data_IF_379169599736
#
_entry.id   IF_379169599736
#
_cell.length_a   1.000
_cell.length_b   1.000
_cell.length_c   1.000
_cell.angle_alpha   90.00
_cell.angle_beta   90.00
_cell.angle_gamma   90.00
#
_symmetry.space_group_name_H-M   'P 1'
#
loop_
_entity.id
_entity.type
_entity.pdbx_description
1 polymer ?
#
# COMPACT_ATOMS: atom_id res chain seq x y z
N UNK A 1 51.95 6.88 7.30
CA UNK A 1 50.86 7.51 6.08
C UNK A 1 49.78 8.27 6.52
N UNK A 2 49.51 9.07 5.74
CA UNK A 2 48.46 10.07 5.93
C UNK A 2 47.36 10.00 5.74
N UNK A 3 45.99 10.53 5.85
CA UNK A 3 45.53 12.10 6.14
C UNK A 3 44.45 11.40 7.29
N UNK A 4 44.17 12.10 8.31
CA UNK A 4 43.57 13.39 9.32
C UNK A 4 42.48 13.54 8.34
N UNK A 5 40.93 13.61 8.32
CA UNK A 5 40.02 14.79 8.84
C UNK A 5 39.46 14.40 9.81
N UNK A 6 38.96 15.82 10.54
CA UNK A 6 38.58 15.56 11.75
C UNK A 6 37.24 16.46 11.80
N UNK A 7 36.12 15.65 12.97
CA UNK A 7 34.86 16.21 13.40
C UNK A 7 34.51 17.60 13.14
N UNK A 8 33.16 17.92 13.23
CA UNK A 8 32.34 18.46 13.36
C UNK A 8 31.19 18.34 13.67
N UNK A 9 30.44 18.36 14.54
CA UNK A 9 29.00 18.58 14.91
C UNK A 9 28.70 20.18 14.63
N UNK A 10 27.28 20.40 14.25
CA UNK A 10 27.28 21.64 13.97
C UNK A 10 25.58 21.72 14.31
N UNK A 11 25.42 21.40 15.72
CA UNK A 11 24.00 22.07 15.91
C UNK A 11 23.74 23.49 15.40
N UNK A 12 22.40 23.77 14.45
CA UNK A 12 21.95 24.65 14.38
C UNK A 12 20.42 25.24 15.23
N UNK A 13 21.15 26.07 16.59
CA UNK A 13 19.84 26.72 17.15
C UNK A 13 19.96 28.03 16.25
N UNK A 14 18.74 28.52 15.47
CA UNK A 14 18.12 29.21 15.17
C UNK A 14 17.10 30.25 16.03
N UNK A 15 17.63 31.12 17.01
CA UNK A 15 16.80 31.58 17.73
C UNK A 15 16.70 32.79 17.10
N UNK A 16 15.51 33.17 16.54
CA UNK A 16 15.46 34.80 16.23
C UNK A 16 14.27 35.44 17.02
N UNK A 17 14.87 36.00 18.08
CA UNK A 17 13.70 37.41 18.65
C UNK A 17 14.09 38.48 18.51
N UNK A 18 12.97 38.92 17.61
CA UNK A 18 12.52 40.62 17.48
C UNK A 18 11.16 40.89 17.65
N UNK A 19 10.83 41.35 19.12
CA UNK A 19 9.56 41.97 18.92
C UNK A 19 9.53 42.94 18.79
N UNK A 20 8.10 43.75 18.47
CA UNK A 20 7.77 44.83 18.03
C UNK A 20 7.58 45.66 16.57
N UNK A 21 6.35 45.60 15.96
CA UNK A 21 6.28 46.61 15.16
C UNK A 21 4.75 46.67 14.48
N UNK A 22 3.53 47.11 15.23
CA UNK A 22 2.24 47.32 14.62
C UNK A 22 2.23 47.82 13.55
N UNK A 23 1.80 47.78 12.79
CA UNK A 23 1.04 48.82 11.44
C UNK A 23 0.11 47.85 10.40
N UNK A 24 -0.93 48.28 10.81
CA UNK A 24 -1.83 47.90 9.95
C UNK A 24 -2.00 49.02 8.25
N UNK A 25 -1.72 48.18 7.43
CA UNK A 25 -1.54 49.24 6.21
C UNK A 25 -2.88 48.20 5.47
N UNK A 26 -3.91 48.34 5.25
CA UNK A 26 -4.81 48.03 4.28
C UNK A 26 -4.23 47.89 3.23
N UNK A 27 -4.57 46.94 2.03
CA UNK A 27 -4.76 46.80 0.38
C UNK A 27 -3.91 45.69 -0.26
N UNK A 28 -4.22 44.30 -0.58
CA UNK A 28 -3.33 43.57 -1.68
C UNK A 28 -3.42 42.15 -0.45
N UNK A 29 -4.43 41.40 -0.86
CA UNK A 29 -3.99 40.32 -0.76
C UNK A 29 -3.45 39.46 -1.73
N UNK A 30 -2.45 39.36 -1.97
CA UNK A 30 -1.25 38.93 -2.33
C UNK A 30 -1.52 37.27 -2.21
N UNK A 31 -2.42 36.75 -3.14
CA UNK A 31 -2.18 35.24 -2.71
C UNK A 31 -0.94 34.83 -2.56
N UNK A 32 -1.00 33.91 -1.23
CA UNK A 32 0.46 33.28 -0.66
C UNK A 32 0.96 32.60 -1.58
N UNK A 33 2.22 32.65 -2.13
CA UNK A 33 2.79 31.69 -2.61
C UNK A 33 1.98 30.23 -3.02
N UNK A 34 1.20 29.67 -3.58
CA UNK A 34 1.05 28.37 -3.43
C UNK A 34 1.76 27.52 -3.72
N UNK A 35 2.14 26.66 -2.97
CA UNK A 35 3.31 25.75 -2.58
C UNK A 35 2.88 24.80 -3.67
N UNK A 36 4.04 24.96 -4.75
CA UNK A 36 3.80 23.90 -5.87
C UNK A 36 3.79 22.62 -5.05
N UNK A 37 2.63 21.94 -5.76
CA UNK A 37 2.48 20.40 -5.18
C UNK A 37 3.20 19.83 -5.67
N UNK A 38 4.17 19.29 -4.81
CA UNK A 38 5.40 17.96 -5.19
C UNK A 38 4.76 17.36 -6.27
N UNK A 39 5.20 17.04 -7.44
CA UNK A 39 4.61 15.96 -7.94
C UNK A 39 4.85 14.51 -7.91
N UNK A 40 3.41 13.96 -7.78
CA UNK A 40 3.28 12.28 -6.79
C UNK A 40 3.43 11.09 -8.12
N UNK A 41 4.31 10.15 -7.86
CA UNK A 41 4.46 9.54 -9.04
C UNK A 41 4.65 7.63 -8.34
N UNK A 42 3.84 7.19 -9.10
CA UNK A 42 3.95 6.07 -8.52
C UNK A 42 4.67 4.84 -9.41
N UNK A 43 5.77 4.64 -7.70
CA UNK A 43 6.59 3.18 -7.83
C UNK A 43 6.57 2.24 -7.39
N UNK A 44 6.32 1.04 -8.52
CA UNK A 44 6.35 -0.37 -8.53
C UNK A 44 7.49 -0.89 -8.17
N UNK A 45 6.74 -2.40 -7.75
CA UNK A 45 7.80 -3.38 -7.30
C UNK A 45 6.95 -4.41 -7.21
N UNK A 46 7.61 -5.54 -8.36
CA UNK A 46 6.65 -6.77 -8.64
C UNK A 46 7.91 -7.61 -6.88
N UNK A 47 6.57 -8.18 -6.33
CA UNK A 47 7.07 -9.14 -5.26
C UNK A 47 7.24 -10.34 -5.98
N UNK A 48 8.89 -11.06 -5.54
CA UNK A 48 9.39 -12.83 -5.68
C UNK A 48 9.05 -13.12 -4.26
N UNK A 49 8.58 -14.58 -4.60
CA UNK A 49 7.87 -14.93 -5.93
C UNK A 49 6.71 -14.49 -6.19
N UNK A 50 6.21 -14.16 -7.28
CA UNK A 50 5.31 -13.72 -8.43
C UNK A 50 4.51 -13.95 -8.27
N UNK A 51 3.90 -15.21 -7.74
CA UNK A 51 3.00 -16.29 -7.87
C UNK A 51 2.88 -17.24 -6.26
N UNK A 52 1.78 -17.59 -6.34
CA UNK A 52 1.73 -17.95 -4.64
C UNK A 52 0.36 -19.15 -4.76
N UNK A 53 1.08 -20.77 -5.22
CA UNK A 53 -0.78 -21.40 -4.71
C UNK A 53 -1.09 -21.90 -3.54
N UNK A 54 -1.88 -22.22 -3.41
CA UNK A 54 -2.35 -22.64 -2.15
C UNK A 54 -3.96 -23.26 -1.92
N UNK A 55 -4.20 -25.12 -1.72
CA UNK A 55 -5.25 -25.66 -1.64
C UNK A 55 -5.89 -25.84 -0.53
N UNK A 56 -6.84 -25.15 0.16
CA UNK A 56 -7.22 -25.64 1.67
C UNK A 56 -8.70 -26.38 1.52
N UNK A 57 -9.07 -26.92 1.80
CA UNK A 57 -9.99 -28.15 1.93
C UNK A 57 -10.56 -28.13 0.23
N UNK A 58 -11.46 -28.61 -0.38
CA UNK A 58 -12.26 -28.30 -1.75
C UNK A 58 -11.88 -27.02 -2.74
N UNK A 59 -11.38 -26.09 -2.23
CA UNK A 59 -10.59 -24.62 -2.46
C UNK A 59 -9.44 -24.54 -3.09
N UNK A 60 -8.69 -24.75 -4.57
CA UNK A 60 -7.04 -24.01 -4.69
C UNK A 60 -7.30 -22.66 -4.74
N UNK A 61 -6.61 -22.02 -4.57
CA UNK A 61 -6.25 -20.47 -4.75
C UNK A 61 -5.44 -20.52 -5.44
N UNK A 62 -4.79 -18.99 -6.32
CA UNK A 62 -3.48 -18.77 -6.49
C UNK A 62 -3.75 -17.84 -7.29
N UNK A 63 -2.55 -16.92 -6.04
CA UNK A 63 -2.60 -15.47 -6.51
C UNK A 63 -1.79 -15.29 -7.38
N UNK A 64 -1.45 -14.26 -8.31
CA UNK A 64 -0.47 -13.98 -9.53
C UNK A 64 -0.27 -12.40 -9.29
N UNK A 65 0.85 -11.93 -10.05
CA UNK A 65 0.75 -10.63 -10.88
C UNK A 65 0.58 -9.25 -9.44
N UNK A 66 1.52 -9.80 -8.38
CA UNK A 66 1.93 -9.45 -7.36
C UNK A 66 2.49 -8.24 -7.39
N UNK A 67 2.23 -7.12 -7.19
CA UNK A 67 2.87 -5.55 -7.33
C UNK A 67 2.71 -4.69 -6.05
N UNK A 68 3.83 -4.07 -5.42
CA UNK A 68 3.62 -2.80 -4.61
C UNK A 68 3.58 -2.04 -5.21
N UNK A 69 2.69 -1.34 -5.11
CA UNK A 69 3.18 0.08 -5.28
C UNK A 69 2.95 1.09 -4.37
N UNK A 70 3.69 2.32 -4.62
CA UNK A 70 3.87 3.73 -3.43
C UNK A 70 3.74 4.69 -4.22
N UNK A 71 2.89 5.62 -3.48
CA UNK A 71 3.16 7.24 -4.14
C UNK A 71 4.16 7.37 -3.44
N UNK A 72 5.13 8.15 -4.20
CA UNK A 72 6.51 9.02 -3.89
C UNK A 72 6.57 10.40 -4.46
N UNK A 73 6.62 11.27 -3.75
CA UNK A 73 6.69 12.64 -4.12
C UNK A 73 8.16 12.61 -5.12
N UNK A 74 7.88 13.62 -6.42
CA UNK A 74 9.11 13.26 -7.08
C UNK A 74 10.21 14.12 -6.27
N UNK A 75 11.69 13.86 -7.02
CA UNK A 75 12.74 14.80 -6.26
C UNK A 75 12.56 14.93 -4.45
N UNK A 76 11.85 14.65 -3.89
CA UNK A 76 12.19 14.38 -2.89
C UNK A 76 12.03 13.03 -1.61
N UNK A 77 11.46 11.90 -2.59
CA UNK A 77 11.40 10.73 -2.39
C UNK A 77 10.53 10.12 -1.08
N UNK A 78 9.78 11.30 -0.79
CA UNK A 78 8.77 11.32 0.63
C UNK A 78 7.74 10.18 0.17
N UNK A 79 7.13 9.73 1.01
CA UNK A 79 6.10 8.68 0.24
C UNK A 79 4.77 9.22 0.84
N UNK A 80 4.23 9.50 -0.36
CA UNK A 80 2.73 10.53 -0.12
C UNK A 80 1.16 9.36 0.08
N UNK A 81 1.59 7.83 -0.32
CA UNK A 81 0.64 6.74 -0.02
C UNK A 81 1.26 5.89 0.64
N UNK A 82 0.69 5.24 1.74
CA UNK A 82 1.17 3.91 2.04
C UNK A 82 1.61 3.07 1.00
N UNK A 83 2.24 2.03 0.55
CA UNK A 83 2.51 0.90 0.11
C UNK A 83 1.26 0.34 0.09
N UNK A 84 0.80 -0.16 -1.40
CA UNK A 84 -0.44 -0.95 -1.37
C UNK A 84 -0.19 -2.05 -2.07
N UNK A 85 -0.47 -3.58 -1.65
CA UNK A 85 -0.28 -4.84 -2.62
C UNK A 85 -0.93 -4.99 -3.20
N UNK A 86 -1.05 -5.11 -5.19
CA UNK A 86 -2.09 -6.04 -5.57
C UNK A 86 -1.50 -6.47 -6.45
N UNK A 87 -2.69 -7.66 -6.60
CA UNK A 87 -2.76 -8.78 -7.83
C UNK A 87 -3.92 -9.22 -8.30
N UNK A 88 -3.78 -10.70 -9.03
CA UNK A 88 -5.10 -11.13 -9.30
C UNK A 88 -5.04 -12.81 -8.37
N UNK A 89 -6.59 -13.12 -7.95
CA UNK A 89 -6.68 -14.37 -7.50
C UNK A 89 -7.33 -14.93 -8.08
N UNK A 90 -7.15 -15.70 -8.46
CA UNK A 90 -7.74 -16.99 -9.02
C UNK A 90 -8.23 -18.30 -7.91
N UNK A 91 -9.52 -18.34 -7.98
CA UNK A 91 -10.22 -19.21 -7.07
C UNK A 91 -10.52 -20.67 -8.16
N UNK A 92 -10.75 -21.81 -7.88
CA UNK A 92 -11.17 -23.26 -8.12
C UNK A 92 -11.74 -23.90 -7.29
N UNK A 93 -12.92 -24.09 -7.71
CA UNK A 93 -13.61 -25.46 -6.58
C UNK A 93 -12.98 -26.64 -6.93
N UNK A 94 -12.46 -27.52 -6.53
CA UNK A 94 -12.23 -28.99 -6.61
C UNK A 94 -12.98 -30.31 -6.03
N UNK A 95 -14.17 -30.09 -5.32
CA UNK A 95 -15.25 -30.92 -5.18
C UNK A 95 -16.01 -31.05 -6.23
N UNK A 96 -16.64 -32.57 -6.45
CA UNK A 96 -16.93 -33.40 -6.99
C UNK A 96 -18.29 -32.85 -7.06
N UNK A 97 -18.49 -32.46 -5.67
CA UNK A 97 -20.40 -32.34 -5.59
C UNK A 97 -20.60 -31.41 -4.67
N UNK A 98 -19.51 -30.47 -4.22
CA UNK A 98 -20.01 -29.40 -3.26
C UNK A 98 -20.07 -28.23 -3.86
N UNK A 99 -21.02 -27.01 -3.82
CA UNK A 99 -20.72 -25.82 -3.98
C UNK A 99 -19.84 -24.90 -2.64
N UNK A 100 -19.14 -23.98 -3.60
CA UNK A 100 -18.24 -22.86 -2.31
C UNK A 100 -18.94 -21.44 -2.95
N UNK A 101 -19.50 -20.73 -1.58
CA UNK A 101 -19.25 -19.29 -1.79
C UNK A 101 -18.60 -18.43 -0.60
N UNK A 102 -17.88 -17.64 -1.50
CA UNK A 102 -16.88 -16.98 -1.03
C UNK A 102 -17.57 -15.93 -0.05
N UNK A 103 -17.43 -15.58 1.46
CA UNK A 103 -18.17 -14.59 2.34
C UNK A 103 -17.29 -13.39 1.97
N UNK A 104 -15.67 -13.47 2.03
CA UNK A 104 -14.79 -12.50 1.98
C UNK A 104 -13.20 -13.17 2.57
N UNK A 105 -12.33 -11.99 2.58
CA UNK A 105 -11.20 -12.33 2.76
C UNK A 105 -10.36 -11.36 3.30
N UNK A 106 -9.29 -11.87 3.68
CA UNK A 106 -7.91 -10.60 4.36
C UNK A 106 -7.00 -11.06 4.12
N UNK A 107 -5.89 -10.23 2.97
CA UNK A 107 -4.36 -10.51 3.15
C UNK A 107 -3.50 -10.06 4.92
N UNK A 108 -3.20 -10.94 5.06
CA UNK A 108 -2.46 -10.84 6.32
C UNK A 108 -0.47 -11.25 5.81
N UNK A 109 -0.10 -10.23 6.33
CA UNK A 109 1.68 -10.22 5.80
C UNK A 109 2.22 -11.29 7.48
N UNK A 110 2.98 -11.84 6.95
CA UNK A 110 3.92 -12.58 7.96
C UNK A 110 5.17 -12.91 8.04
N UNK A 111 6.30 -12.67 8.66
CA UNK A 111 7.66 -12.84 8.60
C UNK A 111 8.49 -14.36 8.80
N UNK A 112 9.05 -14.71 7.90
CA UNK A 112 10.30 -15.83 8.25
C UNK A 112 9.93 -16.77 9.33
N UNK A 113 9.72 -16.08 10.29
CA UNK A 113 9.22 -16.80 11.40
C UNK A 113 7.45 -17.37 11.72
N UNK A 114 6.77 -16.90 10.44
CA UNK A 114 5.56 -17.22 10.74
C UNK A 114 4.64 -16.11 11.46
N UNK A 115 5.21 -14.97 12.14
CA UNK A 115 4.51 -14.40 12.75
C UNK A 115 3.77 -13.24 12.09
N UNK A 116 2.28 -12.46 12.55
CA UNK A 116 2.23 -11.36 11.92
C UNK A 116 3.10 -10.02 12.12
N UNK A 117 3.31 -9.69 10.54
CA UNK A 117 3.85 -8.07 10.82
C UNK A 117 3.06 -7.26 10.82
N UNK A 118 3.25 -6.38 11.64
CA UNK A 118 2.25 -5.01 12.29
C UNK A 118 2.87 -3.98 11.22
N UNK A 119 1.63 -3.81 10.73
CA UNK A 119 1.65 -2.54 9.54
C UNK A 119 1.27 -1.57 10.35
N UNK A 120 1.66 -0.48 9.32
CA UNK A 120 1.40 1.00 9.43
C UNK A 120 -0.25 1.39 9.58
N UNK A 121 -0.45 1.93 10.75
CA UNK A 121 -2.48 1.75 10.94
C UNK A 121 -3.14 2.70 9.75
N UNK A 122 -2.78 3.34 9.21
CA UNK A 122 -2.87 3.83 7.94
C UNK A 122 -3.19 3.40 6.85
N UNK A 123 -2.79 2.28 6.39
CA UNK A 123 -2.96 1.41 5.34
C UNK A 123 -4.62 1.07 5.16
N UNK A 124 -4.61 0.99 4.10
CA UNK A 124 -5.90 0.28 3.23
C UNK A 124 -5.29 -0.98 3.09
N UNK A 125 -6.36 -1.91 3.87
CA UNK A 125 -6.35 -3.55 3.50
C UNK A 125 -6.57 -3.45 2.44
N UNK A 126 -5.65 -4.38 1.62
CA UNK A 126 -6.56 -5.39 0.58
C UNK A 126 -7.23 -6.60 0.30
N UNK A 127 -8.52 -6.32 -0.42
CA UNK A 127 -9.62 -6.75 -0.20
C UNK A 127 -9.75 -7.48 -1.28
N UNK A 128 -10.56 -8.47 -0.69
CA UNK A 128 -11.05 -10.04 -1.66
C UNK A 128 -12.17 -10.08 -1.23
N UNK A 129 -12.82 -9.10 -2.18
CA UNK A 129 -14.43 -8.89 -2.61
C UNK A 129 -15.25 -10.25 -2.52
N UNK A 130 -16.02 -10.52 -1.19
CA UNK A 130 -16.83 -11.67 -1.23
C UNK A 130 -18.69 -10.87 -2.12
N UNK A 131 -19.23 -12.60 -1.52
CA UNK A 131 -20.23 -12.07 -2.69
C UNK A 131 -21.43 -10.83 -1.92
N UNK A 132 -21.53 -9.87 -2.40
CA UNK A 132 -22.44 -9.25 -1.95
C UNK A 132 -24.04 -8.87 -2.06
N UNK A 133 -24.66 -9.90 -3.01
CA UNK A 133 -25.81 -10.11 -2.96
C UNK A 133 -25.92 -11.66 -3.91
N UNK A 134 -27.32 -12.17 -3.54
CA UNK A 134 -27.54 -13.58 -4.58
C UNK A 134 -27.55 -13.40 -5.86
N UNK A 135 -26.45 -13.82 -6.58
CA UNK A 135 -26.41 -13.26 -8.03
C UNK A 135 -25.01 -13.30 -8.66
N UNK A 136 -23.78 -12.59 -7.29
CA UNK A 136 -23.17 -12.63 -7.51
C UNK A 136 -21.74 -13.60 -7.99
N UNK A 137 -20.57 -13.46 -8.47
CA UNK A 137 -19.55 -14.26 -9.50
C UNK A 137 -18.97 -14.50 -8.22
N UNK A 138 -19.49 -15.21 -6.93
CA UNK A 138 -18.37 -15.74 -5.92
C UNK A 138 -19.32 -16.53 -5.55
N UNK A 139 -19.84 -17.34 -6.01
CA UNK A 139 -20.52 -18.87 -6.16
C UNK A 139 -19.39 -19.88 -7.02
N UNK A 140 -19.03 -20.71 -6.97
CA UNK A 140 -18.41 -21.67 -7.14
C UNK A 140 -18.88 -23.09 -7.47
N UNK A 141 -19.51 -23.34 -8.24
CA UNK A 141 -20.13 -25.02 -8.74
C UNK A 141 -18.70 -25.95 -8.56
N UNK A 142 -19.39 -27.35 -8.81
CA UNK A 142 -18.09 -28.26 -8.60
C UNK A 142 -17.45 -27.90 -10.13
N UNK A 143 -16.35 -27.77 -9.90
CA UNK A 143 -15.02 -28.01 -11.17
C UNK A 143 -14.71 -26.21 -11.61
N UNK A 144 -15.47 -25.37 -11.43
CA UNK A 144 -15.64 -24.20 -11.82
C UNK A 144 -14.61 -23.34 -11.09
N UNK A 145 -14.14 -22.32 -11.86
CA UNK A 145 -12.84 -20.81 -11.45
C UNK A 145 -13.85 -19.85 -11.38
N UNK A 146 -13.26 -18.88 -10.61
CA UNK A 146 -13.40 -17.49 -10.64
C UNK A 146 -11.99 -16.80 -10.44
N UNK A 147 -12.19 -15.50 -11.25
CA UNK A 147 -11.10 -14.48 -10.82
C UNK A 147 -11.22 -13.47 -10.74
N UNK A 148 -10.38 -13.03 -9.61
CA UNK A 148 -10.98 -10.92 -9.09
C UNK A 148 -8.97 -10.67 -9.01
N UNK A 149 -9.60 -9.20 -9.32
CA UNK A 149 -8.40 -8.44 -8.82
C UNK A 149 -8.54 -8.39 -6.96
N UNK A 150 -7.20 -8.19 -6.53
CA UNK A 150 -6.70 -7.89 -5.38
C UNK A 150 -6.32 -6.43 -5.36
N UNK A 151 -6.84 -5.49 -4.69
CA UNK A 151 -6.66 -4.20 -4.26
C UNK A 151 -7.13 -3.84 -3.11
#
# INVERSE_FOLDING_TARGET
MTKSFTKKEIAFAVILVFAAGFLVTTLGCSPAPSAVAAMIKDKVYTVNPNSIKVTAGIVTGELTEMQVTERIEEGSGRVASPAKLTGKLALKNISADQTVRLVGGKILYIDVQGRPIKLEANRTEPTIKGASTYGSSERLDPGQDATQVVD
#
